data_IF_641114596723
#
_entry.id   IF_641114596723
#
_cell.length_a   1.000
_cell.length_b   1.000
_cell.length_c   1.000
_cell.angle_alpha   90.00
_cell.angle_beta   90.00
_cell.angle_gamma   90.00
#
_symmetry.space_group_name_H-M   'P 1'
#
loop_
_entity.id
_entity.type
_entity.pdbx_description
1 polymer ?
#
# COMPACT_ATOMS: atom_id res chain seq x y z
N UNK A 1 16.91 -81.80 57.46
CA UNK A 1 17.29 -81.12 58.00
C UNK A 1 18.45 -80.16 57.53
N UNK A 2 19.34 -80.30 56.27
CA UNK A 2 20.65 -79.54 56.24
C UNK A 2 19.73 -79.47 54.84
N UNK A 3 18.72 -79.74 54.17
CA UNK A 3 18.24 -79.25 53.00
C UNK A 3 17.45 -77.75 53.00
N UNK A 4 17.19 -77.68 54.27
CA UNK A 4 16.09 -76.74 54.87
C UNK A 4 16.79 -75.66 54.89
N UNK A 5 18.54 -75.66 55.89
CA UNK A 5 19.54 -74.82 55.81
C UNK A 5 20.10 -74.10 54.64
N UNK A 6 20.30 -74.58 53.82
CA UNK A 6 20.97 -74.77 52.34
C UNK A 6 19.40 -73.57 51.47
N UNK A 7 18.65 -74.18 51.60
CA UNK A 7 17.10 -73.42 50.86
C UNK A 7 17.36 -71.88 51.65
N UNK A 8 16.93 -71.85 53.17
CA UNK A 8 17.20 -70.60 53.78
C UNK A 8 18.46 -70.03 53.36
N UNK A 9 19.69 -70.09 53.61
CA UNK A 9 20.63 -69.50 53.29
C UNK A 9 20.89 -69.30 51.64
N UNK A 10 20.21 -70.03 50.77
CA UNK A 10 20.36 -69.41 49.51
C UNK A 10 19.05 -68.67 49.60
N UNK A 11 17.98 -68.36 49.84
CA UNK A 11 17.04 -67.31 50.17
C UNK A 11 17.84 -65.75 50.66
N UNK A 12 18.22 -65.84 52.03
CA UNK A 12 18.70 -64.77 52.52
C UNK A 12 19.86 -64.18 51.66
N UNK A 13 20.67 -64.88 50.82
CA UNK A 13 21.48 -64.49 49.86
C UNK A 13 21.17 -63.79 48.62
N UNK A 14 19.93 -64.69 48.24
CA UNK A 14 19.38 -64.01 46.81
C UNK A 14 18.41 -63.10 47.13
N UNK A 15 17.81 -62.89 48.15
CA UNK A 15 16.72 -62.05 48.61
C UNK A 15 17.66 -60.57 48.70
N UNK A 16 18.49 -60.61 50.22
CA UNK A 16 19.50 -59.87 50.26
C UNK A 16 20.06 -59.38 49.32
N UNK A 17 20.87 -60.23 48.37
CA UNK A 17 21.33 -59.14 47.11
C UNK A 17 20.59 -58.66 46.38
N UNK A 18 19.45 -59.19 46.04
CA UNK A 18 18.14 -58.31 44.97
C UNK A 18 18.07 -57.31 45.88
N UNK A 19 17.89 -57.22 47.22
CA UNK A 19 17.63 -55.47 47.85
C UNK A 19 18.84 -54.82 48.00
N UNK A 20 20.00 -55.48 47.73
CA UNK A 20 21.37 -54.74 47.73
C UNK A 20 21.55 -54.04 46.75
N UNK A 21 21.29 -54.78 45.43
CA UNK A 21 21.23 -54.25 43.93
C UNK A 21 19.78 -53.37 43.55
N UNK A 22 18.96 -53.44 43.87
CA UNK A 22 17.92 -52.83 44.09
C UNK A 22 18.07 -51.20 44.76
N UNK A 23 18.63 -50.97 45.79
CA UNK A 23 19.19 -50.01 46.97
C UNK A 23 20.25 -48.89 45.68
N UNK A 24 21.43 -49.53 45.05
CA UNK A 24 21.78 -49.06 44.63
C UNK A 24 21.09 -48.48 42.99
N UNK A 25 20.30 -49.47 42.54
CA UNK A 25 19.76 -49.22 41.48
C UNK A 25 18.81 -47.73 41.59
N UNK A 26 17.95 -47.57 43.16
CA UNK A 26 17.61 -46.45 43.18
C UNK A 26 18.23 -45.29 43.57
N UNK A 27 19.50 -45.25 44.40
CA UNK A 27 20.17 -44.54 44.15
C UNK A 27 20.80 -43.91 42.62
N UNK A 28 21.69 -44.32 42.22
CA UNK A 28 22.29 -44.59 40.42
C UNK A 28 20.84 -43.41 39.54
N UNK A 29 19.58 -43.93 39.73
CA UNK A 29 18.62 -43.69 39.18
C UNK A 29 18.34 -42.00 39.54
N UNK A 30 18.31 -42.07 41.31
CA UNK A 30 17.92 -40.39 41.68
C UNK A 30 19.08 -39.73 41.08
N UNK A 31 20.53 -40.18 41.49
CA UNK A 31 21.59 -39.26 40.74
C UNK A 31 21.24 -39.25 39.37
N UNK A 32 21.31 -39.92 38.32
CA UNK A 32 20.64 -39.68 36.94
C UNK A 32 20.09 -38.78 36.91
N UNK A 33 18.10 -38.81 37.75
CA UNK A 33 17.24 -37.52 37.59
C UNK A 33 17.70 -36.44 37.80
N UNK A 34 18.67 -36.37 38.92
CA UNK A 34 19.06 -34.96 39.17
C UNK A 34 20.30 -34.28 38.43
N UNK A 35 21.23 -34.80 38.04
CA UNK A 35 21.24 -34.56 36.54
C UNK A 35 21.05 -34.41 35.78
N UNK A 36 19.89 -34.60 35.16
CA UNK A 36 19.13 -34.59 33.92
C UNK A 36 18.29 -33.11 33.74
N UNK A 37 17.70 -32.99 35.14
CA UNK A 37 16.71 -31.72 35.44
C UNK A 37 17.77 -30.69 35.60
N UNK A 38 19.10 -31.11 36.00
CA UNK A 38 20.15 -29.65 35.98
C UNK A 38 20.41 -29.15 34.44
N UNK A 39 20.82 -30.55 33.68
CA UNK A 39 20.97 -30.48 32.36
C UNK A 39 19.76 -29.35 31.22
N UNK A 40 18.47 -30.43 31.92
CA UNK A 40 17.33 -29.67 31.05
C UNK A 40 16.75 -28.26 31.58
N UNK A 41 17.14 -27.65 33.03
CA UNK A 41 17.14 -26.24 33.68
C UNK A 41 18.14 -25.70 32.86
N UNK A 42 19.49 -26.02 32.46
CA UNK A 42 20.63 -25.56 31.98
C UNK A 42 20.12 -24.71 30.13
N UNK A 43 19.93 -26.06 30.03
CA UNK A 43 19.31 -25.70 28.25
C UNK A 43 18.02 -25.15 27.70
N UNK A 44 17.10 -25.23 28.76
CA UNK A 44 15.94 -24.15 28.80
C UNK A 44 16.18 -22.99 29.11
N UNK A 45 16.97 -22.53 30.14
CA UNK A 45 17.18 -21.45 30.62
C UNK A 45 18.57 -20.49 28.96
N UNK A 46 19.37 -21.30 28.43
CA UNK A 46 19.53 -21.12 27.25
C UNK A 46 18.89 -20.46 26.22
N UNK A 47 18.14 -21.87 26.22
CA UNK A 47 17.16 -20.91 24.86
C UNK A 47 16.28 -20.21 25.37
N UNK A 48 15.39 -19.58 26.69
CA UNK A 48 15.15 -18.47 26.99
C UNK A 48 15.78 -17.28 26.85
N UNK A 49 17.09 -17.16 27.22
CA UNK A 49 18.12 -16.21 27.29
C UNK A 49 18.31 -15.68 25.53
N UNK A 50 18.51 -16.60 24.71
CA UNK A 50 19.10 -16.30 23.86
C UNK A 50 17.54 -15.73 23.15
N UNK A 51 16.30 -16.53 23.16
CA UNK A 51 15.24 -16.25 22.54
C UNK A 51 15.02 -14.78 22.80
N UNK A 52 15.28 -14.08 24.49
CA UNK A 52 15.22 -13.15 24.90
C UNK A 52 16.11 -11.91 23.82
N UNK A 53 16.93 -12.22 23.32
CA UNK A 53 18.08 -11.74 22.58
C UNK A 53 17.79 -11.53 21.69
N UNK A 54 17.18 -12.66 20.46
CA UNK A 54 16.70 -11.97 19.18
C UNK A 54 15.63 -11.57 19.14
N UNK A 55 14.35 -11.46 20.09
CA UNK A 55 12.97 -10.75 20.16
C UNK A 55 13.77 -9.12 20.22
N UNK A 56 14.87 -9.05 21.14
CA UNK A 56 15.29 -7.54 21.80
C UNK A 56 15.64 -6.91 20.32
N UNK A 57 16.65 -7.80 19.88
CA UNK A 57 17.38 -7.16 18.89
C UNK A 57 16.77 -6.92 17.35
N UNK A 58 15.06 -7.98 17.41
CA UNK A 58 14.45 -7.97 15.94
C UNK A 58 13.30 -6.42 16.09
N UNK A 59 13.16 -5.74 17.71
CA UNK A 59 12.71 -4.75 18.20
C UNK A 59 13.55 -3.67 17.57
N UNK A 60 14.60 -3.87 18.39
CA UNK A 60 15.62 -2.44 17.99
C UNK A 60 15.68 -2.47 16.40
N UNK A 61 16.08 -3.36 15.89
CA UNK A 61 15.71 -3.42 14.00
C UNK A 61 14.55 -3.16 13.51
N UNK A 62 13.24 -3.28 14.25
CA UNK A 62 11.84 -2.90 13.23
C UNK A 62 12.19 -1.44 14.02
N UNK A 63 12.33 -1.05 15.14
CA UNK A 63 12.26 0.29 15.09
C UNK A 63 13.19 0.95 14.30
N UNK A 64 14.51 1.16 14.11
CA UNK A 64 15.19 1.38 13.39
C UNK A 64 14.78 1.92 11.44
N UNK A 65 13.96 0.15 11.42
CA UNK A 65 12.83 0.14 9.71
C UNK A 65 12.25 1.25 10.17
N UNK A 66 11.36 1.31 11.44
CA UNK A 66 10.33 2.08 10.89
C UNK A 66 10.73 4.20 10.87
N UNK A 67 11.88 4.33 11.52
CA UNK A 67 12.93 5.94 11.79
C UNK A 67 13.32 5.76 10.39
N UNK A 68 13.56 4.83 9.41
CA UNK A 68 14.09 4.69 8.10
C UNK A 68 12.98 5.25 7.00
N UNK A 69 12.32 4.43 7.58
CA UNK A 69 10.26 5.11 6.67
C UNK A 69 9.78 5.59 6.73
N UNK A 70 10.00 6.61 7.97
CA UNK A 70 9.48 7.80 8.29
C UNK A 70 10.51 8.71 7.78
N UNK A 71 11.33 8.55 7.64
CA UNK A 71 12.25 9.70 7.08
C UNK A 71 12.07 9.81 5.37
N UNK A 72 12.07 8.34 4.66
CA UNK A 72 11.76 8.67 3.25
C UNK A 72 10.26 8.87 2.93
N UNK A 73 9.38 8.54 4.22
CA UNK A 73 8.31 9.09 3.65
C UNK A 73 7.87 10.79 4.10
N UNK A 74 8.61 11.12 4.75
CA UNK A 74 8.79 12.44 4.73
C UNK A 74 9.23 13.17 3.80
N UNK A 75 10.26 12.61 3.22
CA UNK A 75 11.00 13.15 1.96
C UNK A 75 10.45 13.01 0.98
N UNK A 76 10.05 11.69 0.23
CA UNK A 76 9.78 11.26 -1.21
C UNK A 76 8.04 11.71 -1.24
N UNK A 77 7.38 11.72 -0.05
CA UNK A 77 5.56 11.63 -0.09
C UNK A 77 5.48 13.28 -0.71
N UNK A 78 5.84 14.24 0.25
CA UNK A 78 5.79 15.60 -0.48
C UNK A 78 6.23 15.86 -1.69
N UNK A 79 7.13 15.59 -2.01
CA UNK A 79 8.71 15.31 -3.55
C UNK A 79 7.08 14.66 -4.42
N UNK A 80 6.84 13.57 -4.70
CA UNK A 80 5.31 13.22 -5.31
C UNK A 80 4.66 14.07 -5.60
N UNK A 81 4.10 14.65 -4.41
CA UNK A 81 2.56 15.40 -4.79
C UNK A 81 3.24 16.52 -5.37
N UNK A 82 4.21 17.20 -5.02
CA UNK A 82 4.64 18.26 -5.76
C UNK A 82 5.14 18.06 -6.88
N UNK A 83 5.42 16.95 -7.20
CA UNK A 83 5.41 16.72 -9.14
C UNK A 83 4.42 16.41 -9.97
N UNK A 84 3.64 16.01 -8.90
CA UNK A 84 2.46 15.34 -9.20
C UNK A 84 1.39 16.45 -9.94
N UNK A 85 1.23 17.53 -8.51
CA UNK A 85 0.38 18.92 -9.12
C UNK A 85 1.18 19.79 -10.09
N UNK A 86 2.63 19.90 -10.28
CA UNK A 86 3.38 20.64 -11.37
C UNK A 86 2.90 19.99 -12.35
N UNK A 87 3.28 18.75 -12.72
CA UNK A 87 2.86 18.08 -14.02
C UNK A 87 1.43 18.16 -14.29
N UNK A 88 0.62 18.11 -13.52
CA UNK A 88 -0.92 18.10 -13.53
C UNK A 88 -1.34 19.55 -13.77
N UNK A 89 -0.56 20.37 -13.37
CA UNK A 89 -1.05 21.84 -13.56
C UNK A 89 -0.84 22.33 -14.47
N UNK A 90 0.55 21.78 -15.39
CA UNK A 90 1.07 22.25 -16.76
C UNK A 90 -0.25 21.73 -18.22
N UNK A 91 -0.54 20.30 -17.46
CA UNK A 91 -1.56 19.38 -18.47
C UNK A 91 -2.89 19.93 -18.47
N UNK A 92 -3.12 20.60 -17.12
CA UNK A 92 -4.63 21.29 -17.25
C UNK A 92 -4.57 22.81 -17.90
N UNK A 93 -3.18 23.29 -17.76
CA UNK A 93 -3.69 24.44 -18.50
C UNK A 93 -3.06 24.55 -20.10
N UNK A 94 -2.04 23.59 -20.88
CA UNK A 94 -2.00 22.95 -21.86
C UNK A 94 -3.82 22.51 -22.50
N UNK A 95 -4.15 21.77 -21.60
CA UNK A 95 -5.54 21.42 -21.89
C UNK A 95 -6.69 22.57 -22.37
N UNK A 96 -6.57 23.54 -21.43
CA UNK A 96 -7.56 25.12 -22.13
C UNK A 96 -7.12 26.06 -22.87
N UNK A 97 -6.13 25.45 -23.31
CA UNK A 97 -5.33 25.95 -24.62
C UNK A 97 -6.23 25.38 -25.96
N UNK A 98 -6.16 23.61 -26.09
CA UNK A 98 -6.31 22.66 -26.58
C UNK A 98 -7.83 23.15 -26.94
N UNK A 99 -8.95 23.10 -25.53
CA UNK A 99 -10.60 23.74 -25.61
C UNK A 99 -10.23 24.68 -26.20
N UNK A 100 -9.79 25.52 -26.20
CA UNK A 100 -9.88 27.08 -26.87
C UNK A 100 -9.64 27.01 -28.46
N UNK A 101 -9.18 25.80 -28.84
CA UNK A 101 -8.56 25.99 -30.27
C UNK A 101 -9.47 24.99 -31.36
N UNK A 102 -10.07 24.07 -29.76
CA UNK A 102 -11.58 23.63 -30.57
C UNK A 102 -12.61 24.01 -30.66
N UNK A 103 -12.92 25.14 -30.02
CA UNK A 103 -14.12 26.14 -30.07
C UNK A 103 -14.01 27.51 -31.22
N UNK A 104 -12.60 27.46 -31.67
CA UNK A 104 -12.17 27.92 -33.06
C UNK A 104 -12.53 27.34 -34.38
N UNK A 105 -12.35 26.04 -34.16
CA UNK A 105 -12.25 24.99 -34.83
C UNK A 105 -13.97 24.32 -35.83
N UNK A 106 -14.68 24.45 -34.22
CA UNK A 106 -16.05 23.82 -34.53
C UNK A 106 -16.73 25.02 -34.94
N UNK A 107 -16.60 26.20 -34.55
CA UNK A 107 -17.42 27.24 -35.65
C UNK A 107 -16.80 27.26 -37.44
N UNK A 108 -15.40 27.21 -36.97
CA UNK A 108 -15.16 27.51 -38.43
C UNK A 108 -15.78 26.27 -39.54
N UNK A 109 -15.63 24.92 -38.96
CA UNK A 109 -16.06 23.99 -39.84
C UNK A 109 -17.47 23.53 -39.75
N UNK A 110 -18.22 23.61 -38.70
CA UNK A 110 -19.50 23.14 -38.58
C UNK A 110 -20.82 23.98 -39.58
N UNK A 111 -21.39 24.12 -40.21
CA UNK A 111 -22.66 24.64 -40.06
C UNK A 111 -23.29 24.33 -38.99
N UNK A 112 -23.04 25.46 -38.38
CA UNK A 112 -24.06 25.62 -36.94
C UNK A 112 -25.72 25.36 -36.80
N UNK A 113 -25.77 25.68 -37.88
CA UNK A 113 -27.20 24.90 -38.36
C UNK A 113 -27.39 23.21 -37.19
N UNK A 114 -27.35 22.52 -37.27
CA UNK A 114 -27.47 21.23 -36.90
C UNK A 114 -26.77 20.83 -35.52
N UNK A 115 -27.39 21.61 -34.72
CA UNK A 115 -27.01 21.34 -33.11
C UNK A 115 -26.42 19.97 -32.42
N UNK A 116 -27.29 18.82 -32.75
CA UNK A 116 -27.22 17.62 -31.75
C UNK A 116 -25.80 16.98 -32.68
N UNK A 117 -25.63 17.31 -33.71
CA UNK A 117 -24.36 17.02 -34.63
C UNK A 117 -23.10 17.01 -34.05
N UNK A 118 -23.39 18.52 -34.16
CA UNK A 118 -22.19 19.12 -33.32
C UNK A 118 -22.15 19.43 -32.21
N UNK A 119 -23.43 18.77 -31.43
CA UNK A 119 -22.93 18.36 -29.60
C UNK A 119 -21.99 17.51 -29.66
N UNK A 120 -22.18 16.24 -30.48
CA UNK A 120 -22.24 14.57 -29.92
C UNK A 120 -20.06 14.92 -30.78
N UNK A 121 -20.17 16.06 -31.83
CA UNK A 121 -18.32 16.27 -32.15
C UNK A 121 -18.29 16.75 -31.61
N UNK A 122 -18.28 18.11 -30.46
CA UNK A 122 -17.95 18.88 -29.37
C UNK A 122 -17.26 17.69 -28.11
N UNK A 123 -18.53 16.40 -27.50
CA UNK A 123 -18.39 16.01 -26.58
C UNK A 123 -17.19 14.75 -27.24
N UNK A 124 -17.28 13.99 -28.40
CA UNK A 124 -16.32 13.68 -28.65
C UNK A 124 -14.77 13.51 -28.41
N UNK A 125 -14.48 15.30 -29.03
CA UNK A 125 -13.45 16.10 -28.92
C UNK A 125 -13.10 16.30 -27.70
N UNK A 126 -13.73 16.46 -27.08
CA UNK A 126 -13.38 16.88 -25.13
C UNK A 126 -12.84 15.63 -24.57
N UNK A 127 -13.93 14.13 -25.18
CA UNK A 127 -13.99 13.12 -24.57
C UNK A 127 -12.15 12.61 -24.99
N UNK A 128 -11.95 12.57 -26.01
CA UNK A 128 -9.91 12.14 -26.66
C UNK A 128 -9.14 13.21 -26.08
N UNK A 129 -9.65 14.44 -25.64
CA UNK A 129 -8.81 15.14 -24.89
C UNK A 129 -8.40 15.03 -23.82
N UNK A 130 -9.63 14.29 -22.84
CA UNK A 130 -9.80 13.66 -21.56
C UNK A 130 -9.03 12.62 -21.58
N UNK A 131 -9.19 11.38 -22.14
CA UNK A 131 -8.40 10.66 -22.34
C UNK A 131 -6.96 10.30 -22.80
N UNK A 132 -6.25 11.75 -23.64
CA UNK A 132 -5.03 11.63 -24.06
C UNK A 132 -4.15 12.03 -22.72
N UNK A 133 -4.93 12.48 -21.89
CA UNK A 133 -4.21 12.94 -20.61
C UNK A 133 -4.08 12.56 -19.62
N UNK A 134 -5.21 11.36 -19.38
CA UNK A 134 -5.28 10.15 -18.82
C UNK A 134 -4.08 8.88 -19.09
N UNK A 135 -4.10 9.13 -19.88
CA UNK A 135 -3.30 7.90 -20.61
C UNK A 135 -1.47 8.72 -20.05
N UNK A 136 -1.28 9.54 -20.15
CA UNK A 136 -0.07 10.61 -19.24
C UNK A 136 -0.32 10.21 -17.80
N UNK A 137 -1.38 10.50 -17.24
CA UNK A 137 -1.28 10.50 -15.68
C UNK A 137 -1.42 8.57 -15.34
N UNK A 138 -1.37 7.95 -16.26
CA UNK A 138 -1.17 6.32 -15.56
C UNK A 138 -0.28 6.28 -15.65
N UNK A 139 1.14 7.07 -16.22
CA UNK A 139 2.44 6.92 -15.72
C UNK A 139 2.92 7.22 -14.40
N UNK A 140 2.15 7.86 -13.38
CA UNK A 140 2.04 8.07 -12.07
C UNK A 140 1.36 7.73 -10.81
N UNK A 141 2.04 7.11 -10.21
CA UNK A 141 1.07 6.29 -8.64
C UNK A 141 1.19 7.12 -7.88
N UNK A 142 0.31 7.15 -6.94
CA UNK A 142 0.07 8.20 -5.31
C UNK A 142 -0.82 7.78 -4.66
N UNK A 143 -0.48 6.98 -3.51
CA UNK A 143 -0.69 6.71 -2.46
C UNK A 143 -1.67 4.32 -3.03
N UNK A 144 -0.52 4.52 -3.85
CA UNK A 144 -0.52 3.05 -4.02
C UNK A 144 -1.65 2.67 -5.64
N UNK A 145 -2.54 3.60 -5.91
CA UNK A 145 -3.39 3.93 -6.70
C UNK A 145 -2.53 5.27 -8.21
N UNK A 146 -2.93 4.71 -9.53
CA UNK A 146 -3.09 5.50 -10.84
C UNK A 146 -3.71 6.82 -10.90
N UNK A 147 -2.70 8.00 -11.09
CA UNK A 147 -3.60 9.22 -11.14
C UNK A 147 -4.99 9.46 -11.68
N UNK A 148 -4.60 8.26 -12.97
CA UNK A 148 -6.20 8.37 -13.28
C UNK A 148 -7.08 7.74 -12.54
N UNK A 149 -7.31 7.33 -11.59
CA UNK A 149 -8.52 6.53 -10.62
C UNK A 149 -9.04 7.90 -9.87
N UNK A 150 -8.17 8.99 -9.54
CA UNK A 150 -8.92 9.79 -9.13
C UNK A 150 -9.57 11.09 -10.20
N UNK A 151 -9.50 11.02 -11.42
CA UNK A 151 -10.30 11.81 -12.85
C UNK A 151 -11.51 10.94 -12.55
N UNK A 152 -12.61 11.93 -12.92
CA UNK A 152 -14.07 11.94 -13.19
C UNK A 152 -14.09 11.94 -14.64
N UNK A 153 -14.90 10.83 -15.44
CA UNK A 153 -15.40 11.29 -16.61
C UNK A 153 -16.55 12.97 -16.63
N UNK A 154 -17.15 13.24 -15.41
CA UNK A 154 -18.22 14.19 -15.52
C UNK A 154 -17.35 15.58 -15.86
N UNK A 155 -15.99 15.56 -16.14
CA UNK A 155 -15.17 16.75 -16.13
C UNK A 155 -15.19 16.86 -18.05
N UNK A 156 -15.49 15.39 -18.45
CA UNK A 156 -15.63 15.99 -20.10
C UNK A 156 -17.55 16.50 -20.37
N UNK A 157 -18.03 16.03 -19.75
CA UNK A 157 -19.33 16.79 -19.73
C UNK A 157 -19.15 18.43 -19.30
N UNK A 158 -19.00 18.49 -17.97
CA UNK A 158 -18.64 20.44 -17.50
C UNK A 158 -17.67 20.58 -18.69
N UNK A 159 -16.67 20.40 -19.62
CA UNK A 159 -16.09 21.28 -20.55
C UNK A 159 -16.78 21.21 -22.23
N UNK A 160 -17.32 20.18 -21.99
CA UNK A 160 -18.59 20.45 -22.96
C UNK A 160 -19.51 21.29 -23.18
N UNK A 161 -20.03 21.16 -21.89
CA UNK A 161 -21.53 22.37 -21.56
C UNK A 161 -20.75 24.00 -22.08
N UNK A 162 -19.29 24.10 -21.49
CA UNK A 162 -18.97 25.34 -21.79
C UNK A 162 -18.24 25.46 -23.36
N UNK A 163 -18.13 24.72 -23.97
CA UNK A 163 -17.93 24.92 -25.27
C UNK A 163 -18.47 24.86 -26.45
N UNK A 164 -19.55 24.39 -26.11
CA UNK A 164 -21.22 24.24 -26.58
C UNK A 164 -21.61 26.06 -26.92
N UNK A 165 -22.07 26.52 -25.11
CA UNK A 165 -22.25 28.04 -24.87
C UNK A 165 -21.68 28.50 -25.81
N UNK A 166 -20.22 28.28 -25.65
CA UNK A 166 -19.35 29.69 -26.47
C UNK A 166 -19.39 29.26 -28.08
N UNK A 167 -19.87 27.88 -28.24
CA UNK A 167 -19.53 27.73 -29.92
C UNK A 167 -20.60 28.32 -30.55
N UNK A 168 -21.88 28.54 -29.53
CA UNK A 168 -23.47 29.56 -29.97
C UNK A 168 -23.35 30.68 -29.21
N UNK A 169 -22.55 31.63 -28.52
CA UNK A 169 -23.03 32.51 -28.07
C UNK A 169 -22.58 33.47 -29.69
N UNK A 170 -23.94 34.84 -29.46
CA UNK A 170 -24.28 35.80 -30.47
C UNK A 170 -22.85 36.40 -30.57
N UNK A 171 -22.01 36.79 -29.71
CA UNK A 171 -21.08 37.54 -29.95
C UNK A 171 -19.51 36.93 -29.79
N UNK A 172 -18.47 36.64 -30.74
CA UNK A 172 -17.57 35.97 -30.86
C UNK A 172 -16.75 36.36 -30.14
N UNK A 173 -16.55 36.42 -28.69
CA UNK A 173 -15.29 36.70 -28.15
C UNK A 173 -14.46 35.51 -27.05
N UNK A 174 -13.22 36.12 -27.74
CA UNK A 174 -11.84 35.02 -27.61
C UNK A 174 -11.44 34.94 -26.30
N UNK A 175 -11.21 36.07 -25.90
CA UNK A 175 -10.89 36.35 -24.10
C UNK A 175 -11.90 35.67 -23.48
N UNK A 176 -13.36 36.04 -23.65
CA UNK A 176 -14.31 35.63 -22.65
C UNK A 176 -14.65 33.92 -23.04
N UNK A 177 -14.14 33.49 -23.74
CA UNK A 177 -14.21 32.12 -24.26
C UNK A 177 -13.14 31.42 -23.00
N UNK A 178 -12.10 32.01 -23.28
CA UNK A 178 -10.20 31.83 -22.66
C UNK A 178 -11.46 31.20 -21.16
N UNK A 179 -11.49 32.82 -20.67
CA UNK A 179 -11.59 32.96 -19.01
C UNK A 179 -12.86 31.59 -18.51
N UNK A 180 -13.80 31.43 -19.06
CA UNK A 180 -14.95 30.16 -19.37
C UNK A 180 -14.14 29.36 -19.05
N UNK A 181 -13.48 28.54 -19.97
CA UNK A 181 -12.59 27.43 -20.37
C UNK A 181 -11.99 27.25 -19.07
N UNK A 182 -11.25 28.36 -18.74
CA UNK A 182 -10.14 28.69 -17.26
C UNK A 182 -10.78 27.91 -16.00
N UNK A 183 -12.12 29.02 -16.10
CA UNK A 183 -12.97 28.67 -14.78
C UNK A 183 -13.57 27.38 -14.59
N UNK A 184 -13.44 26.37 -15.75
CA UNK A 184 -13.96 25.06 -15.80
C UNK A 184 -12.83 23.84 -15.76
N UNK A 185 -11.31 24.46 -15.83
CA UNK A 185 -10.24 23.68 -15.46
C UNK A 185 -9.76 23.96 -13.98
N UNK A 186 -9.85 25.52 -13.70
CA UNK A 186 -9.79 25.44 -12.04
C UNK A 186 -11.12 24.38 -10.99
N UNK A 187 -12.10 24.66 -11.42
CA UNK A 187 -12.44 23.69 -11.01
C UNK A 187 -12.38 21.78 -11.34
N UNK A 188 -11.94 21.97 -12.10
CA UNK A 188 -11.44 20.47 -12.43
C UNK A 188 -10.04 19.74 -11.88
N UNK A 189 -9.61 21.16 -11.54
CA UNK A 189 -7.78 21.15 -10.72
C UNK A 189 -8.41 20.88 -9.16
N UNK A 190 -8.99 21.53 -8.72
CA UNK A 190 -9.59 21.68 -7.29
C UNK A 190 -10.82 20.50 -7.22
N UNK A 191 -11.36 19.34 -8.04
CA UNK A 191 -11.72 18.31 -7.82
C UNK A 191 -10.64 17.34 -7.68
N UNK A 192 -10.15 17.65 -9.09
CA UNK A 192 -8.36 16.58 -8.86
C UNK A 192 -7.95 16.33 -7.60
N UNK A 193 -7.43 17.56 -6.84
CA UNK A 193 -6.42 17.82 -5.86
C UNK A 193 -7.68 17.08 -4.61
N UNK A 194 -8.73 17.73 -4.50
CA UNK A 194 -9.72 17.08 -3.30
C UNK A 194 -9.42 15.57 -3.10
N UNK A 195 -9.60 14.97 -3.94
CA UNK A 195 -9.92 13.24 -4.34
C UNK A 195 -8.49 12.83 -4.07
N UNK A 196 -7.14 13.50 -4.45
CA UNK A 196 -5.63 13.14 -3.94
C UNK A 196 -6.20 12.87 -2.46
N UNK A 197 -6.42 14.21 -2.05
CA UNK A 197 -6.20 14.08 -0.36
C UNK A 197 -7.33 13.32 0.53
N UNK A 198 -7.90 12.59 0.02
CA UNK A 198 -8.90 11.79 0.66
C UNK A 198 -8.32 10.45 0.49
#
# INVERSE_FOLDING_TARGET
MTEDVTTIARGISEFGMMAITAAFFLILSAGLMVACFKWFKATINGMISDNKTIMTNLLDETRKQNEQLTDISEGLRPETQLRIKNTSGVYFDYAVEKVCRIIKKVREENHIVDRDATRNKIHTLILNLHEDRNSRFDYYTYRGKRLTSYTSPEWVTWVAEVVELEVYAENINNSRAYTNVAAVYERIKLDFYHKMNQ
#
